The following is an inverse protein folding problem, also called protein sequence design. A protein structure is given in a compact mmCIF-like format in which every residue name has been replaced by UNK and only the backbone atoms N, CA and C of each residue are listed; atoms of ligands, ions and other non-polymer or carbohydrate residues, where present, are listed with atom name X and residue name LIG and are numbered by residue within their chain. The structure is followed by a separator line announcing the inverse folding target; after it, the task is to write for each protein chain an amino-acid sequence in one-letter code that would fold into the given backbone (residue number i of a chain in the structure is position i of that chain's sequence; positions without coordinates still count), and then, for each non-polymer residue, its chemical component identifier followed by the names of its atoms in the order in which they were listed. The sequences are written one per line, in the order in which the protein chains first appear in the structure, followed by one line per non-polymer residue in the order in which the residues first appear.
data_IF_892091242083
#
_entry.id   IF_892091242083
#
_cell.length_a   1.000
_cell.length_b   1.000
_cell.length_c   1.000
_cell.angle_alpha   90.00
_cell.angle_beta   90.00
_cell.angle_gamma   90.00
#
_symmetry.space_group_name_H-M   'P 1'
#
loop_
_entity.id
_entity.type
_entity.pdbx_description
1 polymer ?
#
# COMPACT_ATOMS: atom_id res chain seq x y z
N UNK A 1 -5.08 45.42 2.65
CA UNK A 1 -6.33 44.99 1.99
C UNK A 1 -6.36 44.17 2.50
N UNK A 2 -7.53 43.31 3.22
CA UNK A 2 -8.03 41.82 3.50
C UNK A 2 -8.75 41.40 2.41
N UNK A 3 -8.39 40.04 1.82
CA UNK A 3 -8.57 39.83 0.46
C UNK A 3 -10.24 39.05 1.80
N UNK A 4 -11.28 39.25 1.70
CA UNK A 4 -12.16 38.97 1.93
C UNK A 4 -12.26 37.53 1.33
N UNK A 5 -11.86 36.36 1.39
CA UNK A 5 -11.99 35.01 0.81
C UNK A 5 -13.70 34.83 0.58
N UNK A 6 -13.81 34.28 -0.45
CA UNK A 6 -15.25 33.79 -1.09
C UNK A 6 -15.14 32.27 -0.37
N UNK A 7 -15.79 32.42 0.10
CA UNK A 7 -16.16 30.79 0.29
C UNK A 7 -17.17 29.94 -0.54
N UNK A 8 -16.86 28.71 -1.08
CA UNK A 8 -17.98 28.20 -1.27
C UNK A 8 -18.70 27.24 -0.08
N UNK A 9 -20.08 26.75 -0.41
CA UNK A 9 -20.58 26.01 0.57
C UNK A 9 -20.91 24.83 0.10
N UNK A 10 -20.33 23.61 0.48
CA UNK A 10 -20.74 22.42 -0.23
C UNK A 10 -21.48 21.78 0.76
N UNK A 11 -22.74 21.01 0.19
CA UNK A 11 -23.56 20.36 0.90
C UNK A 11 -23.22 18.59 0.21
N UNK A 12 -23.53 17.64 1.64
CA UNK A 12 -23.22 16.53 1.61
C UNK A 12 -23.95 15.58 2.48
N UNK A 13 -24.24 14.45 2.11
CA UNK A 13 -24.64 13.27 3.28
C UNK A 13 -23.69 12.30 3.26
N UNK A 14 -23.69 12.01 4.76
CA UNK A 14 -23.02 10.77 5.51
C UNK A 14 -23.84 9.46 5.23
N UNK A 15 -22.95 8.50 4.34
CA UNK A 15 -23.74 7.14 4.28
C UNK A 15 -22.73 5.91 4.52
N UNK A 16 -23.11 5.31 4.86
CA UNK A 16 -22.49 3.65 5.23
C UNK A 16 -21.99 3.17 3.55
N UNK A 17 -21.15 1.79 3.48
CA UNK A 17 -21.08 1.25 2.57
C UNK A 17 -22.58 0.62 1.27
N UNK A 18 -23.99 0.89 1.99
CA UNK A 18 -25.07 0.16 1.24
C UNK A 18 -25.52 1.65 1.38
N UNK A 19 -25.41 2.76 1.20
CA UNK A 19 -25.99 3.99 0.93
C UNK A 19 -26.93 4.05 2.07
N UNK A 20 -26.85 3.67 2.90
CA UNK A 20 -27.96 3.77 3.94
C UNK A 20 -27.21 5.09 5.02
N UNK A 21 -28.04 6.08 5.84
CA UNK A 21 -27.41 7.57 6.21
C UNK A 21 -26.68 6.89 7.46
N UNK A 22 -25.33 7.51 7.76
CA UNK A 22 -24.38 7.34 8.62
C UNK A 22 -24.73 7.44 9.84
N UNK A 23 -25.23 6.61 10.84
CA UNK A 23 -25.62 6.76 12.31
C UNK A 23 -27.06 7.96 12.09
N UNK A 24 -27.49 8.34 11.05
CA UNK A 24 -29.03 8.45 11.02
C UNK A 24 -28.78 10.10 10.82
N UNK A 25 -27.67 10.55 10.13
CA UNK A 25 -27.44 12.15 10.05
C UNK A 25 -27.95 12.86 9.13
N UNK A 26 -29.04 13.90 9.22
CA UNK A 26 -29.20 14.62 8.06
C UNK A 26 -27.98 15.12 7.41
N UNK A 27 -28.51 15.37 5.90
CA UNK A 27 -27.57 15.85 5.08
C UNK A 27 -27.33 17.40 5.37
N UNK A 28 -25.80 18.04 4.95
CA UNK A 28 -25.14 18.64 5.95
C UNK A 28 -23.96 19.56 5.29
N UNK A 29 -23.44 20.79 5.54
CA UNK A 29 -22.39 21.55 4.88
C UNK A 29 -21.20 21.97 5.27
N UNK A 30 -20.68 22.06 4.30
CA UNK A 30 -19.49 22.68 4.74
C UNK A 30 -18.69 23.97 4.12
N UNK A 31 -18.16 25.37 4.41
CA UNK A 31 -17.18 26.24 4.03
C UNK A 31 -16.32 25.81 3.45
N UNK A 32 -15.63 26.32 2.15
CA UNK A 32 -14.76 25.64 1.50
C UNK A 32 -14.14 26.57 0.75
N UNK A 33 -12.88 26.66 0.16
CA UNK A 33 -12.20 27.53 -0.95
C UNK A 33 -12.96 27.31 -2.45
N UNK A 34 -12.75 27.87 -2.95
CA UNK A 34 -13.44 28.01 -4.25
C UNK A 34 -12.27 26.90 -4.89
N UNK A 35 -11.63 26.83 -5.12
CA UNK A 35 -10.74 26.01 -5.22
C UNK A 35 -10.46 24.92 -4.54
N UNK A 36 -11.28 24.19 -3.73
CA UNK A 36 -11.24 23.56 -2.78
C UNK A 36 -11.49 21.65 -3.70
N UNK A 37 -11.11 20.91 -3.14
CA UNK A 37 -11.05 19.62 -3.65
C UNK A 37 -11.56 18.54 -2.97
N UNK A 38 -11.60 16.88 -3.55
CA UNK A 38 -12.50 16.48 -2.48
C UNK A 38 -11.67 16.13 -1.31
N UNK A 39 -10.68 15.70 -1.33
CA UNK A 39 -9.54 15.53 -0.04
C UNK A 39 -9.70 16.99 0.89
N UNK A 40 -9.96 18.18 0.38
CA UNK A 40 -9.93 19.21 1.53
C UNK A 40 -11.72 19.10 1.97
N UNK A 41 -12.69 18.48 0.82
CA UNK A 41 -13.95 18.04 1.79
C UNK A 41 -13.81 17.02 3.11
N UNK A 42 -13.08 16.08 2.77
CA UNK A 42 -12.90 14.73 3.49
C UNK A 42 -12.37 15.11 4.61
N UNK A 43 -11.40 16.05 4.47
CA UNK A 43 -10.85 16.50 5.98
C UNK A 43 -11.56 17.55 6.95
N UNK A 44 -12.63 18.40 5.73
CA UNK A 44 -13.59 19.11 6.98
C UNK A 44 -14.88 18.27 7.40
N UNK A 45 -15.00 17.38 6.49
CA UNK A 45 -16.31 17.01 7.11
C UNK A 45 -16.08 15.79 8.37
N UNK A 46 -14.52 15.10 8.07
CA UNK A 46 -13.81 14.63 9.70
C UNK A 46 -13.91 15.80 10.93
N UNK A 47 -13.57 16.78 10.28
CA UNK A 47 -13.29 18.10 11.29
C UNK A 47 -14.81 18.64 12.19
N UNK A 48 -15.81 18.35 11.21
CA UNK A 48 -17.16 18.90 11.63
C UNK A 48 -17.44 17.63 12.41
N UNK A 49 -17.48 16.06 12.62
CA UNK A 49 -18.12 15.73 13.23
C UNK A 49 -16.60 14.44 14.07
N UNK A 50 -15.71 15.39 14.41
CA UNK A 50 -14.64 14.69 15.27
C UNK A 50 -14.57 13.98 16.60
N UNK A 51 -15.44 14.42 17.75
CA UNK A 51 -15.75 14.92 18.64
C UNK A 51 -17.30 13.72 18.83
N UNK A 52 -17.85 13.84 17.58
CA UNK A 52 -19.43 12.77 18.16
C UNK A 52 -19.21 11.37 16.75
N UNK A 53 -19.27 11.64 15.21
CA UNK A 53 -20.04 10.30 14.74
C UNK A 53 -18.68 9.91 13.87
N UNK A 54 -17.75 10.82 14.04
CA UNK A 54 -16.87 10.22 12.80
C UNK A 54 -15.18 10.13 14.06
N UNK A 55 -15.76 9.66 15.72
CA UNK A 55 -14.50 9.77 16.44
C UNK A 55 -13.18 8.89 15.93
N UNK A 56 -13.56 8.36 15.22
CA UNK A 56 -12.52 6.71 15.34
C UNK A 56 -12.15 6.74 13.61
N UNK A 57 -12.65 7.89 12.83
CA UNK A 57 -12.86 7.39 10.92
C UNK A 57 -11.66 8.74 10.84
N UNK A 58 -11.18 8.24 9.84
CA UNK A 58 -10.33 9.28 9.54
C UNK A 58 -10.29 9.78 8.33
N UNK A 59 -9.96 11.23 7.57
CA UNK A 59 -10.31 11.49 6.23
C UNK A 59 -10.32 10.69 4.84
N UNK A 60 -9.29 10.27 5.16
CA UNK A 60 -8.63 9.25 3.88
C UNK A 60 -10.02 7.86 4.29
N UNK A 61 -10.49 7.43 4.84
CA UNK A 61 -12.11 6.90 4.62
C UNK A 61 -13.25 7.16 4.47
N UNK A 62 -12.99 8.16 4.12
CA UNK A 62 -14.54 9.11 3.57
C UNK A 62 -14.19 8.38 1.62
N UNK A 63 -15.07 8.13 1.48
CA UNK A 63 -15.42 8.52 -0.27
C UNK A 63 -16.09 8.91 -0.79
N UNK A 64 -16.02 10.16 -1.60
CA UNK A 64 -17.01 11.06 -2.20
C UNK A 64 -17.53 10.30 -3.64
N UNK A 65 -18.58 10.68 -3.63
CA UNK A 65 -19.55 10.45 -4.45
C UNK A 65 -20.54 11.68 -5.53
N UNK A 66 -20.93 11.87 -6.41
CA UNK A 66 -21.85 13.04 -7.14
C UNK A 66 -22.89 13.26 -6.26
N UNK A 67 -23.61 11.55 -6.34
CA UNK A 67 -25.06 11.63 -5.83
C UNK A 67 -25.01 9.65 -5.40
N UNK A 68 -25.99 9.50 -5.28
CA UNK A 68 -26.38 8.27 -4.64
C UNK A 68 -26.51 7.06 -5.68
N UNK A 69 -27.14 7.38 -6.68
CA UNK A 69 -26.41 6.68 -8.04
C UNK A 69 -25.27 6.37 -8.11
N UNK A 70 -24.46 7.42 -8.15
CA UNK A 70 -23.09 7.45 -8.17
C UNK A 70 -22.40 6.11 -7.35
N UNK A 71 -23.08 5.68 -5.94
CA UNK A 71 -22.70 5.52 -5.24
C UNK A 71 -22.98 3.59 -4.95
N UNK A 72 -24.66 3.46 -5.62
CA UNK A 72 -24.59 2.63 -5.75
C UNK A 72 -24.19 1.55 -7.20
N UNK A 73 -23.71 2.50 -7.90
CA UNK A 73 -22.64 2.30 -8.89
C UNK A 73 -21.05 1.93 -8.70
N UNK A 74 -20.48 1.92 -7.22
CA UNK A 74 -19.13 2.07 -6.58
C UNK A 74 -18.22 2.30 -7.75
N UNK A 75 -18.27 2.22 -9.12
CA UNK A 75 -17.28 2.85 -9.82
C UNK A 75 -16.86 4.80 -9.96
N UNK A 76 -17.91 5.14 -9.43
CA UNK A 76 -17.71 6.55 -9.66
C UNK A 76 -17.35 7.56 -8.52
N UNK A 77 -16.56 6.71 -7.67
CA UNK A 77 -16.01 7.83 -6.85
C UNK A 77 -15.39 8.71 -7.40
N UNK A 78 -15.48 10.04 -6.91
CA UNK A 78 -14.75 11.53 -6.83
C UNK A 78 -13.01 11.05 -6.73
N UNK A 79 -12.38 11.54 -7.60
CA UNK A 79 -10.63 11.22 -7.10
C UNK A 79 -10.08 12.36 -5.74
N UNK A 80 -9.71 12.16 -5.01
CA UNK A 80 -9.36 13.06 -3.73
C UNK A 80 -8.78 14.05 -4.54
N UNK A 81 -8.57 14.38 -5.81
CA UNK A 81 -8.09 16.06 -6.51
C UNK A 81 -8.66 16.58 -7.09
N UNK A 82 -10.05 15.86 -7.36
CA UNK A 82 -10.90 16.25 -8.10
C UNK A 82 -11.47 17.64 -7.60
N UNK A 83 -11.86 18.55 -8.55
CA UNK A 83 -12.32 19.58 -8.08
C UNK A 83 -13.83 19.95 -7.56
N UNK A 84 -13.68 20.59 -6.62
CA UNK A 84 -15.83 20.73 -6.03
C UNK A 84 -16.50 22.08 -6.47
N UNK A 85 -15.71 22.51 -7.64
CA UNK A 85 -16.26 23.65 -8.31
C UNK A 85 -18.05 23.24 -8.60
N UNK A 86 -18.67 23.77 -8.84
CA UNK A 86 -20.08 23.20 -9.36
C UNK A 86 -20.84 22.08 -8.79
N UNK A 87 -20.06 21.68 -7.61
CA UNK A 87 -20.95 20.25 -6.89
C UNK A 87 -21.30 20.13 -5.54
N UNK A 88 -22.26 19.18 -5.25
CA UNK A 88 -22.38 19.33 -3.79
C UNK A 88 -23.02 20.50 -3.55
N UNK A 89 -24.28 20.90 -4.42
CA UNK A 89 -25.52 22.07 -3.96
C UNK A 89 -26.38 21.32 -3.23
N UNK A 90 -27.50 21.85 -2.06
CA UNK A 90 -28.32 22.11 -1.67
C UNK A 90 -29.73 20.76 -2.09
N UNK A 91 -29.92 21.03 -3.64
CA UNK A 91 -30.82 20.23 -3.96
C UNK A 91 -29.66 18.53 -4.28
N UNK A 92 -28.53 19.08 -4.65
CA UNK A 92 -27.72 17.53 -5.08
C UNK A 92 -26.71 17.83 -4.14
N UNK A 93 -27.08 17.08 -2.77
CA UNK A 93 -25.35 17.03 -1.77
C UNK A 93 -25.05 16.39 -2.66
N UNK A 94 -23.16 16.29 -2.42
CA UNK A 94 -22.31 14.93 -2.46
C UNK A 94 -22.63 14.03 -1.48
N UNK A 95 -22.73 12.68 -1.83
CA UNK A 95 -22.50 11.74 -0.98
C UNK A 95 -21.61 11.28 -0.50
N UNK A 96 -21.21 11.61 0.75
CA UNK A 96 -19.76 10.99 1.43
C UNK A 96 -20.45 9.87 2.18
N UNK A 97 -19.36 8.33 1.91
CA UNK A 97 -19.70 7.62 2.29
C UNK A 97 -18.62 7.04 3.25
N UNK A 98 -18.96 6.45 4.64
CA UNK A 98 -17.63 6.31 5.27
C UNK A 98 -17.45 4.90 5.64
N UNK A 99 -16.25 4.38 4.84
CA UNK A 99 -15.68 2.83 4.06
C UNK A 99 -15.44 2.48 5.70
N UNK A 100 -15.77 1.36 5.76
CA UNK A 100 -14.98 0.40 6.84
C UNK A 100 -13.35 0.62 7.26
N UNK A 101 -13.01 0.66 8.41
CA UNK A 101 -11.65 0.33 8.71
C UNK A 101 -11.32 -0.98 7.98
N UNK A 102 -10.43 -0.73 6.88
CA UNK A 102 -9.34 -2.23 6.77
C UNK A 102 -9.00 -2.78 8.44
N UNK A 103 -9.15 -4.15 8.46
CA UNK A 103 -8.55 -4.08 9.55
C UNK A 103 -7.66 -4.76 9.75
N UNK A 104 -6.90 -4.13 10.45
CA UNK A 104 -5.23 -4.60 10.77
C UNK A 104 -4.45 -3.30 10.26
N UNK A 105 -4.91 -2.37 9.83
CA UNK A 105 -3.63 -1.14 9.80
C UNK A 105 -4.42 0.14 10.73
N UNK A 106 -3.78 0.14 11.64
CA UNK A 106 -3.85 1.22 12.77
C UNK A 106 -3.29 2.37 11.73
N UNK A 107 -4.25 3.43 11.30
CA UNK A 107 -3.77 4.30 10.35
C UNK A 107 -3.26 5.39 11.40
N UNK A 108 -2.50 6.30 11.11
CA UNK A 108 -1.70 7.42 12.19
C UNK A 108 -2.62 8.25 11.21
N UNK A 109 -2.99 9.51 11.87
CA UNK A 109 -3.12 11.01 11.79
C UNK A 109 -2.05 11.27 10.39
N UNK A 110 -2.91 11.28 8.84
CA UNK A 110 -2.67 11.54 7.79
C UNK A 110 -2.25 13.40 7.96
N UNK A 111 -1.04 14.05 8.31
CA UNK A 111 -1.19 15.36 8.13
C UNK A 111 -0.11 15.69 6.87
N UNK A 112 -0.55 16.03 5.83
CA UNK A 112 -0.22 16.75 4.32
C UNK A 112 0.98 17.73 5.04
N UNK A 113 0.82 18.56 5.62
CA UNK A 113 1.82 19.55 6.09
C UNK A 113 3.62 19.03 6.56
N UNK A 114 3.43 17.98 7.40
CA UNK A 114 4.50 17.17 7.63
C UNK A 114 5.02 15.58 7.03
N UNK A 115 4.14 15.49 5.41
CA UNK A 115 5.25 14.92 4.35
C UNK A 115 5.72 15.76 3.96
N UNK A 116 7.02 15.10 3.51
CA UNK A 116 8.43 14.95 2.95
C UNK A 116 7.41 15.96 2.00
N UNK A 117 8.17 17.10 1.25
CA UNK A 117 8.05 17.33 -0.36
C UNK A 117 7.68 16.72 -1.12
N UNK A 118 9.20 15.63 -1.48
CA UNK A 118 9.41 14.99 -2.84
C UNK A 118 8.55 13.82 -3.05
N UNK A 119 8.04 13.24 -1.72
CA UNK A 119 6.46 11.91 -1.86
C UNK A 119 5.37 13.08 -1.92
N UNK A 120 4.96 14.28 -1.69
CA UNK A 120 3.98 14.73 -2.34
C UNK A 120 3.98 14.97 -3.88
N UNK A 121 5.50 15.24 -4.37
CA UNK A 121 5.58 15.39 -6.11
C UNK A 121 5.35 13.90 -6.91
N UNK A 122 5.89 13.03 -6.44
CA UNK A 122 5.85 11.59 -6.61
C UNK A 122 4.55 11.33 -6.49
N UNK A 123 3.62 11.29 -5.51
CA UNK A 123 2.25 11.23 -5.79
C UNK A 123 1.74 11.79 -6.72
N UNK A 124 2.03 13.46 -6.92
CA UNK A 124 1.08 13.97 -7.88
C UNK A 124 1.27 13.85 -9.58
N UNK A 125 2.94 13.45 -9.46
CA UNK A 125 3.50 12.58 -10.71
C UNK A 125 2.74 11.49 -11.04
N UNK A 126 2.65 10.28 -10.34
CA UNK A 126 2.72 9.42 -10.15
C UNK A 126 0.57 9.49 -10.76
N UNK A 127 -0.22 10.10 -10.02
CA UNK A 127 -1.49 10.21 -10.40
C UNK A 127 -1.90 10.89 -11.70
N UNK A 128 -0.50 12.00 -12.72
CA UNK A 128 -1.05 12.24 -13.60
C UNK A 128 -0.60 10.98 -14.63
N UNK A 129 0.71 10.04 -14.24
CA UNK A 129 1.26 9.49 -14.98
C UNK A 129 -0.25 7.92 -15.11
N UNK A 130 -0.96 7.75 -14.27
CA UNK A 130 -2.37 7.17 -14.53
C UNK A 130 -3.42 7.78 -14.85
N UNK A 131 -3.94 8.48 -14.94
CA UNK A 131 -4.93 9.55 -15.48
C UNK A 131 -4.52 9.16 -17.24
N UNK A 132 -3.15 9.12 -17.91
CA UNK A 132 -3.09 9.19 -18.77
C UNK A 132 -2.68 7.78 -19.48
N UNK A 133 -3.63 6.76 -18.48
CA UNK A 133 -3.68 5.35 -19.14
C UNK A 133 -5.38 5.45 -19.55
N UNK A 134 -5.52 4.03 -20.59
CA UNK A 134 -6.54 4.49 -21.50
C UNK A 134 -7.88 3.60 -20.30
N UNK A 135 -8.43 4.87 -20.54
CA UNK A 135 -10.35 5.09 -19.39
C UNK A 135 -10.71 3.72 -18.81
N UNK A 136 -10.78 2.76 -20.30
CA UNK A 136 -11.63 1.54 -20.22
C UNK A 136 -10.51 0.36 -19.61
N UNK A 137 -9.79 1.07 -19.07
CA UNK A 137 -9.02 -0.06 -17.77
C UNK A 137 -9.15 0.67 -16.42
N UNK A 138 -10.02 1.46 -16.33
CA UNK A 138 -10.47 2.24 -14.98
C UNK A 138 -11.78 1.38 -14.42
N UNK A 139 -11.48 0.44 -13.85
CA UNK A 139 -13.32 -0.30 -13.57
C UNK A 139 -13.51 0.46 -12.21
N UNK A 140 -12.86 1.21 -11.23
CA UNK A 140 -13.89 1.32 -10.21
C UNK A 140 -13.04 3.01 -10.05
N UNK A 141 -13.97 3.72 -9.91
CA UNK A 141 -13.26 5.48 -8.88
C UNK A 141 -12.52 6.22 -9.72
N UNK A 142 -12.16 6.14 -10.90
CA UNK A 142 -11.17 6.68 -11.78
C UNK A 142 -9.80 6.45 -11.22
N UNK A 143 -9.70 5.32 -10.46
CA UNK A 143 -8.62 4.79 -9.81
C UNK A 143 -8.34 3.74 -10.23
N UNK A 144 -6.86 3.45 -10.77
CA UNK A 144 -6.49 2.70 -11.45
C UNK A 144 -5.61 1.18 -10.70
N UNK A 145 -6.56 -0.20 -11.37
CA UNK A 145 -5.92 -1.13 -10.54
C UNK A 145 -4.68 -1.59 -10.96
N UNK A 146 -3.94 -1.69 -9.97
CA UNK A 146 -2.80 -1.74 -9.65
C UNK A 146 -1.97 -3.16 -10.67
N UNK A 147 -2.91 -4.09 -10.75
CA UNK A 147 -3.00 -5.11 -11.88
C UNK A 147 -3.07 -4.79 -13.56
N UNK A 148 -3.08 -3.84 -13.98
CA UNK A 148 -3.45 -3.07 -14.94
C UNK A 148 -1.83 -1.90 -15.12
N UNK A 149 -1.35 -1.65 -14.19
CA UNK A 149 -0.38 -0.64 -14.41
C UNK A 149 1.20 -0.66 -14.95
N UNK A 150 1.09 -0.70 -16.12
CA UNK A 150 1.97 -1.15 -16.74
C UNK A 150 3.46 -0.26 -16.43
N UNK A 151 4.67 -0.80 -16.13
CA UNK A 151 5.97 -0.63 -15.98
C UNK A 151 6.66 0.78 -16.51
N UNK A 152 6.45 1.27 -17.96
CA UNK A 152 6.52 2.25 -18.40
C UNK A 152 5.96 3.39 -18.28
N UNK A 153 4.97 3.21 -17.29
CA UNK A 153 4.01 4.75 -16.53
C UNK A 153 4.58 4.83 -15.24
N UNK A 154 5.08 4.02 -14.79
CA UNK A 154 5.68 4.48 -13.31
C UNK A 154 7.35 4.24 -13.33
N UNK A 155 7.93 3.73 -14.02
CA UNK A 155 9.48 3.55 -14.37
C UNK A 155 9.80 5.53 -13.99
N UNK A 156 9.41 6.32 -14.93
CA UNK A 156 9.42 8.01 -15.27
C UNK A 156 9.44 8.60 -13.54
N UNK A 157 8.07 8.05 -13.25
CA UNK A 157 8.12 8.62 -11.50
C UNK A 157 8.86 8.02 -10.46
N UNK A 158 9.30 6.98 -10.41
CA UNK A 158 10.11 5.89 -8.99
C UNK A 158 11.31 5.74 -9.80
N UNK A 159 12.00 5.59 -11.03
CA UNK A 159 13.36 5.64 -11.28
C UNK A 159 14.30 5.17 -9.90
N UNK A 160 13.98 3.46 -9.66
CA UNK A 160 14.88 3.03 -8.48
C UNK A 160 16.71 3.14 -8.72
N UNK A 161 17.15 4.10 -7.54
CA UNK A 161 18.25 3.87 -7.70
C UNK A 161 18.88 2.48 -7.16
N UNK A 162 19.85 1.61 -7.51
CA UNK A 162 20.80 0.98 -6.95
C UNK A 162 21.04 1.12 -5.77
N UNK A 163 20.94 0.38 -4.55
CA UNK A 163 21.59 0.13 -3.33
C UNK A 163 21.45 -1.55 -2.47
N UNK A 164 22.42 -1.83 -2.06
CA UNK A 164 22.63 -2.84 -0.66
C UNK A 164 21.99 -2.88 0.12
N UNK A 165 20.38 -3.85 0.28
CA UNK A 165 19.83 -4.24 1.15
C UNK A 165 20.29 -4.66 2.45
N UNK A 166 20.25 -4.32 3.19
CA UNK A 166 21.45 -4.68 5.47
C UNK A 166 20.94 -5.83 5.04
N UNK A 167 22.00 -7.13 5.60
CA UNK A 167 21.82 -8.79 5.55
C UNK A 167 21.81 -8.67 7.08
N UNK A 168 21.07 -8.94 7.89
CA UNK A 168 20.95 -9.32 9.27
C UNK A 168 20.51 -10.71 9.38
N UNK A 169 21.65 -11.83 10.15
CA UNK A 169 21.13 -13.14 9.66
C UNK A 169 20.57 -13.19 10.53
N UNK A 170 19.53 -14.48 10.23
CA UNK A 170 18.73 -15.18 11.41
C UNK A 170 19.13 -16.46 12.12
N UNK A 171 18.72 -16.96 12.69
CA UNK A 171 19.48 -17.89 13.56
C UNK A 171 19.71 -19.32 12.91
N UNK A 172 20.63 -20.12 13.17
CA UNK A 172 21.02 -21.17 12.13
C UNK A 172 20.21 -22.00 12.32
N UNK A 173 19.85 -22.38 13.45
CA UNK A 173 18.44 -23.59 13.83
C UNK A 173 16.89 -23.40 12.73
N UNK A 174 16.80 -21.99 12.63
CA UNK A 174 15.74 -21.38 11.85
C UNK A 174 16.23 -22.17 10.46
N UNK A 175 17.23 -21.65 9.84
CA UNK A 175 17.71 -21.86 8.53
C UNK A 175 17.89 -23.13 8.17
N UNK A 176 18.24 -24.21 9.03
CA UNK A 176 18.47 -25.62 9.41
C UNK A 176 16.84 -26.08 9.00
N UNK A 177 16.00 -25.43 9.82
CA UNK A 177 14.48 -25.58 10.14
C UNK A 177 13.66 -25.59 8.55
N UNK A 178 14.11 -24.84 8.02
CA UNK A 178 13.33 -24.03 6.72
C UNK A 178 14.02 -24.93 5.47
N UNK A 179 15.52 -25.38 5.27
CA UNK A 179 15.90 -26.14 4.36
C UNK A 179 14.99 -27.80 4.41
N UNK A 180 15.12 -28.30 6.03
CA UNK A 180 14.19 -29.45 6.00
C UNK A 180 13.23 -29.28 5.53
N UNK A 181 12.27 -28.07 5.24
CA UNK A 181 10.61 -27.54 4.94
C UNK A 181 11.25 -27.78 3.47
N UNK A 182 11.86 -27.31 3.05
CA UNK A 182 11.82 -27.59 1.20
C UNK A 182 12.24 -28.72 0.84
N UNK A 183 13.12 -29.81 1.95
CA UNK A 183 13.04 -31.09 1.38
C UNK A 183 11.99 -31.62 1.15
N UNK A 184 10.56 -31.31 1.69
CA UNK A 184 9.58 -31.78 2.19
C UNK A 184 8.46 -31.57 1.14
N UNK A 185 8.72 -30.22 1.31
CA UNK A 185 8.02 -29.37 -0.30
C UNK A 185 7.83 -30.11 -1.60
N UNK A 186 9.59 -30.31 -1.61
CA UNK A 186 9.81 -30.81 -3.05
C UNK A 186 9.15 -32.36 -3.61
N UNK A 187 9.13 -33.21 -2.07
CA UNK A 187 8.05 -34.74 -2.70
C UNK A 187 6.74 -34.62 -2.63
N UNK A 188 5.84 -32.92 -2.53
CA UNK A 188 4.71 -33.28 -3.15
C UNK A 188 4.18 -32.12 -4.19
N UNK A 189 5.30 -31.57 -4.65
CA UNK A 189 5.02 -30.48 -5.57
C UNK A 189 5.76 -30.23 -6.61
N UNK A 190 5.49 -30.41 -7.93
CA UNK A 190 6.34 -29.93 -9.03
C UNK A 190 7.45 -28.96 -8.86
N UNK A 191 8.48 -28.77 -10.24
CA UNK A 191 8.87 -28.23 -10.08
C UNK A 191 9.03 -26.82 -10.27
N UNK A 192 9.60 -25.84 -9.07
CA UNK A 192 9.45 -24.75 -9.24
C UNK A 192 9.13 -23.70 -10.57
N UNK A 193 9.53 -24.11 -11.12
CA UNK A 193 9.98 -23.40 -12.57
C UNK A 193 8.49 -23.62 -13.81
N UNK A 194 7.71 -24.85 -13.07
CA UNK A 194 6.72 -25.22 -14.06
C UNK A 194 5.38 -24.54 -13.39
N UNK A 195 5.92 -24.13 -11.77
CA UNK A 195 4.48 -23.41 -10.90
C UNK A 195 3.84 -22.40 -11.41
N UNK A 196 2.55 -22.45 -11.25
CA UNK A 196 1.44 -21.14 -10.87
C UNK A 196 1.72 -20.18 -9.89
N UNK A 197 1.49 -19.11 -9.70
CA UNK A 197 1.49 -17.59 -9.08
C UNK A 197 1.48 -18.46 -7.19
N UNK A 198 0.01 -19.30 -7.30
CA UNK A 198 -0.67 -19.72 -6.02
C UNK A 198 0.65 -20.83 -5.44
N UNK A 199 1.10 -21.78 -6.57
CA UNK A 199 2.05 -22.78 -5.99
C UNK A 199 3.62 -22.27 -5.35
N UNK A 200 4.10 -20.78 -6.08
CA UNK A 200 5.14 -20.28 -5.89
C UNK A 200 5.01 -19.59 -4.15
N UNK A 201 3.63 -19.22 -3.98
CA UNK A 201 3.32 -19.10 -2.75
C UNK A 201 3.41 -19.95 -1.53
N UNK A 202 3.47 -21.57 -1.93
CA UNK A 202 4.10 -22.35 -0.77
C UNK A 202 5.31 -22.43 -0.89
N UNK A 203 6.35 -22.30 -1.71
CA UNK A 203 7.67 -22.44 -1.64
C UNK A 203 8.15 -20.94 -0.75
N UNK A 204 7.58 -19.75 -1.07
CA UNK A 204 7.99 -18.25 -0.87
C UNK A 204 7.87 -18.21 0.72
N UNK A 205 6.41 -18.19 0.90
CA UNK A 205 5.82 -18.49 2.53
C UNK A 205 6.78 -18.91 3.82
N UNK A 206 7.29 -19.73 3.71
CA UNK A 206 8.12 -20.48 4.39
C UNK A 206 9.92 -19.69 4.58
N UNK A 207 10.13 -18.99 4.28
CA UNK A 207 10.50 -18.11 3.96
C UNK A 207 10.52 -17.19 5.14
N UNK A 208 9.81 -16.39 5.01
CA UNK A 208 8.69 -15.17 5.68
C UNK A 208 8.60 -15.84 7.42
N UNK A 209 8.11 -17.05 7.06
CA UNK A 209 7.97 -17.50 8.83
C UNK A 209 9.11 -18.06 9.32
N UNK A 210 10.37 -18.61 8.74
CA UNK A 210 11.22 -18.65 9.26
C UNK A 210 12.12 -17.61 9.63
N UNK A 211 11.72 -16.41 9.30
CA UNK A 211 12.49 -14.77 9.15
C UNK A 211 11.32 -13.99 10.73
N UNK A 212 10.19 -14.45 10.32
CA UNK A 212 9.18 -14.02 11.43
C UNK A 212 9.29 -14.66 12.76
N UNK A 213 9.41 -15.55 12.86
CA UNK A 213 9.11 -16.67 13.85
C UNK A 213 9.79 -16.21 15.27
N UNK A 214 11.20 -15.94 15.27
CA UNK A 214 12.29 -15.45 16.15
C UNK A 214 11.65 -13.85 16.48
N UNK A 215 10.83 -12.97 16.15
CA UNK A 215 10.62 -11.72 15.91
C UNK A 215 9.11 -11.63 16.73
N UNK A 216 8.22 -12.64 16.68
CA UNK A 216 7.33 -12.77 17.39
C UNK A 216 6.31 -11.60 17.13
N UNK A 217 6.11 -10.42 16.66
CA UNK A 217 5.70 -9.31 16.75
C UNK A 217 5.33 -8.80 15.19
N UNK A 218 5.52 -9.72 14.50
CA UNK A 218 5.48 -9.88 12.86
C UNK A 218 3.74 -10.24 12.68
N UNK A 219 2.79 -9.62 12.05
CA UNK A 219 1.37 -9.81 11.67
C UNK A 219 1.94 -10.32 9.70
N UNK A 220 1.37 -10.99 9.48
CA UNK A 220 1.36 -11.10 8.23
C UNK A 220 -0.12 -11.26 7.22
N UNK A 221 -0.59 -10.94 6.66
CA UNK A 221 -1.64 -10.53 5.80
C UNK A 221 -1.74 -11.05 4.33
N UNK A 222 -2.93 -12.17 4.31
CA UNK A 222 -2.55 -12.73 2.68
C UNK A 222 -3.79 -12.09 1.52
N UNK A 223 -3.65 -11.45 0.57
CA UNK A 223 -4.66 -11.11 -0.88
C UNK A 223 -5.27 -10.27 -0.04
N UNK A 224 -5.18 -9.18 0.33
CA UNK A 224 -6.09 -7.97 1.22
C UNK A 224 -6.22 -6.78 -0.11
N UNK A 225 -7.01 -6.43 -0.20
CA UNK A 225 -7.32 -5.04 -0.94
C UNK A 225 -6.91 -3.84 -0.22
N UNK A 226 -6.26 -3.11 -1.46
CA UNK A 226 -5.78 -1.81 -0.65
C UNK A 226 -6.33 -0.81 -1.56
N UNK A 227 -6.96 0.56 -1.35
CA UNK A 227 -7.19 1.47 -2.27
C UNK A 227 -6.91 2.94 -1.19
N UNK A 228 -6.42 3.44 -2.12
CA UNK A 228 -5.59 4.53 -1.73
C UNK A 228 -6.49 5.81 -1.97
N UNK A 229 -6.54 7.14 -1.45
CA UNK A 229 -7.31 8.11 -1.36
C UNK A 229 -6.66 9.46 -2.02
N UNK A 230 -4.87 9.17 -1.67
CA UNK A 230 -4.37 10.37 -2.43
C UNK A 230 -3.51 9.91 -3.74
N UNK A 231 -3.47 8.58 -3.27
CA UNK A 231 -2.93 7.71 -4.84
C UNK A 231 -3.94 7.00 -5.41
N UNK A 232 -3.88 7.24 -6.73
CA UNK A 232 -5.40 6.86 -7.36
C UNK A 232 -4.85 5.49 -8.04
N UNK A 233 -4.76 4.50 -7.21
CA UNK A 233 -4.58 3.44 -7.53
C UNK A 233 -5.70 1.82 -6.25
N UNK A 234 -6.02 1.28 -7.02
CA UNK A 234 -6.61 -0.01 -5.84
C UNK A 234 -6.25 -1.55 -6.29
N UNK A 235 -6.49 -2.17 -5.57
CA UNK A 235 -5.91 -3.70 -6.34
C UNK A 235 -6.08 -4.64 -4.24
N UNK A 236 -5.05 -5.58 -5.15
CA UNK A 236 -5.01 -6.57 -3.90
C UNK A 236 -3.16 -6.72 -4.05
N UNK A 237 -2.44 -6.72 -2.81
CA UNK A 237 -1.08 -7.56 -3.18
C UNK A 237 -1.44 -8.98 -2.33
N UNK A 238 -0.10 -9.58 -2.51
CA UNK A 238 -0.40 -11.27 -2.39
C UNK A 238 0.10 -11.21 -0.74
N UNK A 239 1.23 -10.39 -0.34
CA UNK A 239 1.52 -10.50 1.07
C UNK A 239 1.75 -9.65 1.92
N UNK A 240 1.45 -9.03 2.86
CA UNK A 240 1.67 -7.61 3.42
C UNK A 240 2.07 -7.94 5.23
N UNK A 241 3.26 -8.11 5.64
CA UNK A 241 3.99 -7.92 6.59
C UNK A 241 3.82 -7.01 7.23
N UNK A 242 3.20 -6.55 8.91
CA UNK A 242 3.39 -5.13 9.17
C UNK A 242 4.43 -5.81 10.81
N UNK A 243 4.76 -4.89 11.43
CA UNK A 243 5.28 -4.84 12.28
C UNK A 243 5.09 -3.12 13.53
N UNK A 244 4.40 -3.60 14.49
CA UNK A 244 4.11 -2.59 14.88
C UNK A 244 4.64 -1.35 15.40
N UNK A 245 4.83 -0.14 14.78
CA UNK A 245 5.81 0.82 14.68
C UNK A 245 6.78 0.95 14.53
N UNK A 246 7.22 -0.38 13.66
CA UNK A 246 8.52 -0.63 13.12
C UNK A 246 8.08 -0.40 11.58
N UNK A 247 7.92 -1.51 10.88
CA UNK A 247 8.03 -1.73 9.29
C UNK A 247 6.91 -2.08 8.78
N UNK A 248 6.24 -2.27 7.60
CA UNK A 248 5.62 -2.57 6.66
C UNK A 248 6.61 -3.33 5.34
N UNK A 249 6.28 -4.50 4.93
CA UNK A 249 7.09 -5.12 3.95
C UNK A 249 5.71 -5.25 3.04
N UNK A 250 5.56 -5.13 1.37
CA UNK A 250 4.11 -5.41 0.51
C UNK A 250 5.29 -6.54 0.01
N UNK A 251 4.88 -7.39 -0.64
CA UNK A 251 4.66 -8.43 -1.52
C UNK A 251 4.02 -9.02 -2.60
N UNK A 252 4.70 -9.05 -3.64
CA UNK A 252 3.92 -9.25 -4.80
C UNK A 252 5.22 -10.64 -5.31
N UNK A 253 4.22 -11.68 -5.46
CA UNK A 253 4.27 -12.87 -6.16
C UNK A 253 4.37 -13.15 -7.81
N UNK A 254 5.51 -13.25 -8.67
CA UNK A 254 4.83 -13.52 -9.55
C UNK A 254 5.99 -14.75 -10.58
N UNK A 255 5.04 -14.90 -11.69
CA UNK A 255 5.87 -15.92 -12.45
C UNK A 255 7.28 -15.55 -13.02
N UNK A 256 6.98 -14.32 -14.41
CA UNK A 256 7.81 -14.11 -15.66
C UNK A 256 7.98 -12.69 -15.28
N UNK A 257 6.55 -11.86 -15.11
CA UNK A 257 7.07 -10.63 -15.63
C UNK A 257 7.25 -9.68 -14.34
N UNK A 258 8.44 -9.58 -14.31
CA UNK A 258 8.93 -8.72 -13.30
C UNK A 258 8.80 -7.16 -13.38
N UNK A 259 8.63 -6.65 -14.27
CA UNK A 259 8.51 -5.01 -14.63
C UNK A 259 7.15 -5.17 -14.21
N UNK A 260 5.99 -5.69 -14.58
CA UNK A 260 4.63 -5.45 -14.26
C UNK A 260 4.47 -5.66 -12.46
N UNK A 261 5.06 -6.79 -12.23
CA UNK A 261 5.16 -6.93 -10.66
C UNK A 261 6.06 -5.86 -10.00
N UNK A 262 6.78 -5.35 -10.39
CA UNK A 262 7.95 -4.30 -9.54
C UNK A 262 6.86 -2.78 -9.62
N UNK A 263 5.83 -2.87 -11.03
CA UNK A 263 5.22 -1.41 -11.29
C UNK A 263 3.90 -1.00 -10.05
N UNK A 264 3.01 -2.83 -9.70
CA UNK A 264 2.49 -2.86 -8.92
C UNK A 264 2.94 -3.15 -7.76
N UNK A 265 3.60 -3.67 -7.17
CA UNK A 265 4.31 -3.52 -5.78
C UNK A 265 4.76 -2.14 -5.69
N UNK A 266 5.87 -1.20 -6.24
CA UNK A 266 5.57 -0.15 -5.96
C UNK A 266 4.67 1.19 -5.94
N UNK A 267 3.74 1.20 -6.92
CA UNK A 267 2.32 1.62 -6.22
C UNK A 267 1.39 1.24 -5.45
N UNK A 268 1.57 -0.09 -5.07
CA UNK A 268 0.96 -0.60 -4.02
C UNK A 268 1.91 -0.22 -2.74
N UNK A 269 2.89 0.10 -2.77
CA UNK A 269 3.93 1.20 -1.31
C UNK A 269 3.16 1.98 -1.37
N UNK A 270 3.41 3.07 -2.23
CA UNK A 270 2.98 4.25 -1.90
C UNK A 270 1.35 4.52 -1.16
N UNK A 271 0.56 3.60 -2.05
CA UNK A 271 -0.80 3.36 -1.44
C UNK A 271 -1.07 2.72 -0.07
N UNK A 272 0.20 1.69 0.25
CA UNK A 272 0.30 1.22 1.71
C UNK A 272 1.10 2.67 2.45
N UNK A 273 1.95 3.36 1.93
CA UNK A 273 2.27 4.45 2.86
C UNK A 273 1.49 5.45 3.04
N UNK A 274 0.98 6.00 2.23
CA UNK A 274 -0.29 6.81 2.65
C UNK A 274 -1.22 5.88 3.55
N UNK A 275 -1.81 5.42 3.88
CA UNK A 275 -3.13 4.55 4.69
C UNK A 275 -2.36 4.50 5.95
N UNK A 276 -0.50 4.12 5.72
CA UNK A 276 -0.30 3.94 7.35
C UNK A 276 0.20 5.31 7.77
N UNK A 277 0.08 5.71 6.99
CA UNK A 277 1.59 7.46 7.46
C UNK A 277 3.22 6.69 7.27
N UNK A 278 3.07 5.57 6.50
CA UNK A 278 4.90 5.41 7.03
C UNK A 278 5.59 6.17 6.16
N UNK A 279 7.01 6.57 6.87
CA UNK A 279 8.23 7.19 6.16
C UNK A 279 8.88 6.41 5.26
N UNK A 280 8.33 5.23 5.50
CA UNK A 280 9.57 3.81 4.56
C UNK A 280 8.22 2.39 4.28
N UNK A 281 8.31 2.38 3.20
CA UNK A 281 7.33 1.05 2.68
C UNK A 281 8.48 0.31 2.09
N UNK A 282 8.94 -1.05 2.61
CA UNK A 282 9.61 -2.16 1.80
C UNK A 282 8.59 -2.84 0.69
N UNK A 283 9.38 -3.15 -0.50
CA UNK A 283 8.73 -3.88 -1.46
C UNK A 283 9.31 -4.97 -1.58
N UNK A 284 8.91 -6.05 -1.97
CA UNK A 284 9.61 -7.43 -2.55
C UNK A 284 8.85 -8.14 -3.63
N UNK A 285 9.63 -7.97 -4.77
CA UNK A 285 8.76 -8.85 -5.95
C UNK A 285 9.61 -9.63 -5.81
N UNK A 286 8.92 -11.22 -6.02
CA UNK A 286 9.92 -12.41 -6.38
C UNK A 286 8.93 -13.52 -7.20
N UNK A 287 9.39 -14.30 -7.51
CA UNK A 287 9.18 -15.49 -8.36
C UNK A 287 9.61 -16.92 -7.15
N UNK A 288 10.64 -16.82 -6.06
CA UNK A 288 11.14 -17.35 -5.43
C UNK A 288 12.46 -17.44 -5.88
N UNK A 289 12.74 -17.01 -6.83
CA UNK A 289 14.40 -17.59 -7.51
C UNK A 289 14.82 -16.47 -7.63
N UNK A 290 14.05 -15.63 -8.06
CA UNK A 290 14.52 -13.93 -8.16
C UNK A 290 13.69 -13.16 -6.91
N UNK A 291 14.47 -12.53 -6.48
CA UNK A 291 14.05 -11.19 -5.34
C UNK A 291 14.44 -10.04 -5.62
N UNK A 292 13.63 -9.35 -6.14
CA UNK A 292 14.03 -7.71 -6.31
C UNK A 292 13.32 -7.18 -4.89
N UNK A 293 13.93 -6.53 -4.44
CA UNK A 293 13.86 -5.84 -2.99
C UNK A 293 14.01 -4.07 -3.00
N UNK A 294 12.82 -3.53 -2.90
CA UNK A 294 12.78 -2.18 -3.02
C UNK A 294 12.19 -1.18 -1.58
N UNK A 295 12.83 -0.10 -1.21
CA UNK A 295 13.56 0.72 -0.31
C UNK A 295 12.47 1.69 -0.41
N UNK A 296 11.15 2.47 -0.05
CA UNK A 296 10.12 3.46 -0.71
C UNK A 296 10.45 4.20 0.42
N UNK A 297 11.10 5.12 0.37
CA UNK A 297 11.27 6.34 1.47
C UNK A 297 10.64 7.66 1.28
N UNK A 298 10.29 8.83 1.42
CA UNK A 298 9.80 10.16 1.69
C UNK A 298 10.46 10.35 0.19
N UNK A 299 11.94 10.50 0.41
CA UNK A 299 13.03 10.98 0.07
C UNK A 299 13.27 10.33 -1.76
N UNK A 300 13.57 8.81 -1.87
CA UNK A 300 13.99 8.15 -2.78
C UNK A 300 13.18 6.79 -2.70
N UNK A 301 13.76 6.17 -3.82
CA UNK A 301 13.29 4.79 -4.22
C UNK A 301 14.16 4.43 -4.46
N UNK A 302 15.20 2.86 -3.70
CA UNK A 302 15.97 2.11 -3.91
C UNK A 302 15.84 0.39 -4.20
N UNK A 303 16.87 0.14 -5.06
CA UNK A 303 16.17 -1.28 -5.55
C UNK A 303 17.72 -2.34 -5.47
N UNK A 304 17.45 -3.56 -5.37
CA UNK A 304 18.46 -4.23 -5.59
C UNK A 304 17.77 -5.83 -6.20
N UNK A 305 18.72 -6.91 -7.11
CA UNK A 305 18.06 -8.35 -7.26
C UNK A 305 19.25 -9.32 -6.72
N UNK A 306 18.74 -10.20 -5.88
CA UNK A 306 19.03 -11.09 -5.60
C UNK A 306 18.48 -12.06 -6.26
N UNK A 307 19.57 -13.48 -6.23
CA UNK A 307 18.94 -14.98 -7.03
C UNK A 307 19.16 -15.68 -5.50
N UNK A 308 18.34 -16.91 -5.60
CA UNK A 308 17.78 -17.93 -5.28
C UNK A 308 18.17 -19.13 -5.31
N UNK A 309 19.78 -19.36 -5.58
CA UNK A 309 20.54 -20.74 -6.50
C UNK A 309 19.36 -21.83 -6.12
N UNK A 310 19.36 -22.92 -6.96
CA UNK A 310 18.87 -24.03 -6.29
C UNK A 310 19.57 -25.13 -6.97
N UNK A 311 19.84 -26.00 -6.66
CA UNK A 311 20.92 -27.38 -6.76
C UNK A 311 19.85 -28.44 -6.56
N UNK A 312 20.13 -29.37 -7.35
CA UNK A 312 18.56 -30.26 -7.76
C UNK A 312 17.71 -30.55 -6.41
N UNK A 313 16.87 -29.39 -7.20
CA UNK A 313 15.69 -28.80 -6.04
C UNK A 313 15.65 -28.40 -5.02
N UNK A 314 17.01 -28.74 -4.29
CA UNK A 314 17.00 -27.63 -2.94
C UNK A 314 17.97 -26.48 -3.29
N UNK A 315 17.16 -25.55 -2.18
CA UNK A 315 17.94 -23.86 -2.14
C UNK A 315 19.16 -24.44 -1.41
N UNK A 316 20.37 -23.33 -2.33
CA UNK A 316 21.62 -23.36 -1.53
C UNK A 316 21.18 -22.50 -0.36
N UNK A 317 21.86 -23.35 0.67
CA UNK A 317 22.13 -22.73 2.17
C UNK A 317 22.83 -21.24 2.08
N UNK A 318 23.44 -21.34 1.38
CA UNK A 318 24.46 -19.66 1.20
C UNK A 318 23.22 -18.56 0.30
N UNK A 319 22.69 -18.71 -0.81
CA UNK A 319 21.86 -18.08 -1.13
C UNK A 319 20.39 -17.64 -0.10
N UNK A 320 20.38 -18.84 0.52
CA UNK A 320 19.16 -18.60 1.23
C UNK A 320 19.37 -17.61 2.49
N UNK A 321 20.73 -17.45 3.17
CA UNK A 321 21.26 -17.09 4.34
C UNK A 321 21.01 -15.64 3.60
N UNK A 322 21.65 -15.29 2.73
CA UNK A 322 21.16 -14.25 2.15
C UNK A 322 19.82 -13.23 2.32
N UNK A 323 19.04 -14.15 1.39
CA UNK A 323 17.42 -13.71 1.04
C UNK A 323 17.09 -13.71 2.70
N UNK A 324 17.13 -14.72 3.48
CA UNK A 324 16.35 -14.41 4.69
C UNK A 324 16.93 -13.71 5.73
N UNK A 325 18.21 -12.99 5.62
CA UNK A 325 19.00 -12.43 6.11
C UNK A 325 18.27 -10.65 6.09
N UNK A 326 18.66 -10.35 4.08
CA UNK A 326 17.72 -9.40 3.90
C UNK A 326 16.24 -8.95 4.13
N UNK A 327 15.64 -10.17 4.33
CA UNK A 327 14.32 -10.29 4.89
C UNK A 327 13.89 -9.97 6.30
N UNK A 328 15.03 -9.88 6.83
CA UNK A 328 15.49 -9.85 8.55
C UNK A 328 15.81 -8.22 8.48
N UNK A 329 16.48 -8.12 7.70
CA UNK A 329 17.37 -6.63 8.10
C UNK A 329 16.14 -5.73 7.44
N UNK A 330 15.58 -6.15 7.14
CA UNK A 330 14.03 -5.24 6.31
C UNK A 330 12.99 -4.73 7.65
N UNK A 331 12.89 -6.21 8.45
CA UNK A 331 12.09 -6.01 9.61
C UNK A 331 12.36 -5.64 11.01
N UNK A 332 13.64 -5.30 10.94
CA UNK A 332 14.43 -4.80 12.31
C UNK A 332 14.35 -3.63 12.09
N UNK A 333 13.97 -2.63 13.37
CA UNK A 333 14.43 -1.48 13.36
C UNK A 333 15.71 -1.12 13.61
N UNK A 334 16.00 0.06 13.63
CA UNK A 334 17.52 0.53 13.45
C UNK A 334 18.15 0.18 15.15
N UNK A 335 17.58 0.16 16.17
CA UNK A 335 18.14 -0.26 17.57
C UNK A 335 18.50 -1.80 17.47
N UNK A 336 17.60 -2.49 17.17
CA UNK A 336 17.62 -4.09 17.10
C UNK A 336 18.56 -4.41 15.86
N UNK A 337 19.08 -3.71 14.86
CA UNK A 337 19.87 -3.96 14.18
C UNK A 337 21.26 -3.68 14.72
N UNK A 338 21.53 -2.80 15.20
CA UNK A 338 23.19 -2.50 16.21
C UNK A 338 22.86 -3.56 17.29
N UNK A 339 22.29 -4.13 18.06
CA UNK A 339 22.34 -5.41 19.08
C UNK A 339 22.36 -6.34 17.83
N UNK A 340 21.75 -6.92 16.94
CA UNK A 340 22.46 -7.86 16.35
C UNK A 340 23.46 -8.14 15.94
N UNK A 341 24.40 -6.31 15.53
CA UNK A 341 25.68 -6.56 15.00
C UNK A 341 26.85 -6.71 15.94
N UNK A 342 26.49 -6.11 17.15
CA UNK A 342 27.24 -6.84 18.36
C UNK A 342 27.04 -8.20 18.73
N UNK A 343 25.85 -8.81 18.37
CA UNK A 343 26.21 -10.36 18.82
C UNK A 343 26.77 -10.80 18.06
N UNK A 344 27.20 -10.79 16.84
CA UNK A 344 27.78 -11.47 16.12
C UNK A 344 29.88 -10.82 15.48
N UNK A 345 29.87 -10.16 15.94
CA UNK A 345 31.05 -9.61 16.33
C UNK A 345 32.01 -10.19 17.75
#
# INVERSE_FOLDING_TARGET
MSETGISSTIYFQLTDSNGLRWKHILPSYVALSPSARVVDLCSAVRSKYDQSYLKDIYADELAVYRNAEDLDNLQRRLSCTHPLMGLGTDVEPLVVMVSAPIKGIKRSKFDWSEMGTQRKHRWMNLNRALEQLPQARFSVNNSAPLSQIPWNCVMRVFQPAAYEQDLIPILEANLHSLNSHFIKIHRFFSDIAHSNEAQRLVFILPIFYAVCEPLGDVKITIQESLTGCLVDAHGRYDLLLERPGKSICVLEAKRTDFDHGAAQNLVCCEVAAELGNWETVHGIVTDFLRWDFFTNTVESIRSETCYLHVEGNKPSLDSLKIITGKIHGILLSSDEKNRCSVALS
#
